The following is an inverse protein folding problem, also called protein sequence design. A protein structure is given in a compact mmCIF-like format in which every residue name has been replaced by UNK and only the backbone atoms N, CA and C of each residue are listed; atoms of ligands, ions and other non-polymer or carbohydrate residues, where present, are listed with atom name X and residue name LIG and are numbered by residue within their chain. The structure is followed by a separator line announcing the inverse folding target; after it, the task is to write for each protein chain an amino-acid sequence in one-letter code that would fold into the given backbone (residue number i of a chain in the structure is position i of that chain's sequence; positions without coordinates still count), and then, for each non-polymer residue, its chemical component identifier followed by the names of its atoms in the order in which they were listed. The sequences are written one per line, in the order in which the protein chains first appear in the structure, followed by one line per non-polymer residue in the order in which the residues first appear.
data_IF_301083361502
#
_entry.id   IF_301083361502
#
_cell.length_a   1.000
_cell.length_b   1.000
_cell.length_c   1.000
_cell.angle_alpha   90.00
_cell.angle_beta   90.00
_cell.angle_gamma   90.00
#
_symmetry.space_group_name_H-M   'P 1'
#
loop_
_entity.id
_entity.type
_entity.pdbx_description
1 polymer ?
#
# COMPACT_ATOMS: atom_id res chain seq x y z
N UNK A 1 5.44 -29.86 2.96
CA UNK A 1 4.39 -29.52 1.86
C UNK A 1 5.06 -27.71 0.97
N UNK A 2 4.85 -27.83 -0.02
CA UNK A 2 5.70 -26.50 -0.61
C UNK A 2 4.32 -25.79 -0.46
N UNK A 3 4.09 -24.58 -0.21
CA UNK A 3 3.22 -23.64 -0.02
C UNK A 3 2.84 -23.34 -1.49
N UNK A 4 1.67 -23.78 -2.46
CA UNK A 4 1.52 -23.09 -3.28
C UNK A 4 0.60 -21.84 -3.90
N UNK A 5 1.27 -20.74 -4.33
CA UNK A 5 0.74 -19.70 -3.85
C UNK A 5 0.17 -19.56 -5.86
N UNK A 6 -1.14 -18.36 -5.64
CA UNK A 6 -1.89 -18.42 -6.80
C UNK A 6 -0.86 -17.67 -7.82
N UNK A 7 -1.09 -17.36 -9.17
CA UNK A 7 -0.24 -16.66 -10.01
C UNK A 7 -0.94 -14.92 -9.54
N UNK A 8 0.19 -14.05 -9.51
CA UNK A 8 0.03 -13.04 -8.91
C UNK A 8 0.41 -12.27 -10.08
N UNK A 9 -0.41 -11.03 -11.01
CA UNK A 9 0.26 -10.17 -11.70
C UNK A 9 -0.52 -8.37 -11.36
N UNK A 10 0.56 -7.79 -10.97
CA UNK A 10 0.55 -6.75 -9.91
C UNK A 10 0.85 -5.50 -11.39
N UNK A 11 -0.67 -5.03 -11.52
CA UNK A 11 -0.19 -3.93 -12.80
C UNK A 11 -0.40 -2.52 -12.12
N UNK A 12 0.42 -1.61 -12.69
CA UNK A 12 0.37 -0.38 -12.26
C UNK A 12 1.39 0.67 -12.97
N UNK A 13 1.96 1.99 -12.71
CA UNK A 13 2.55 2.42 -13.63
C UNK A 13 4.14 3.01 -13.03
N UNK A 14 4.70 3.09 -13.73
CA UNK A 14 6.41 3.13 -12.99
C UNK A 14 6.67 4.04 -12.34
N UNK A 15 5.46 3.91 -11.43
CA UNK A 15 5.85 4.78 -9.62
C UNK A 15 5.48 3.71 -8.57
N UNK A 16 6.38 3.87 -7.42
CA UNK A 16 6.46 3.40 -6.24
C UNK A 16 4.77 3.39 -6.03
N UNK A 17 4.50 4.33 -5.51
CA UNK A 17 3.27 4.89 -5.08
C UNK A 17 2.20 4.19 -4.23
N UNK A 18 1.31 3.71 -4.75
CA UNK A 18 0.24 3.00 -4.26
C UNK A 18 0.67 1.00 -4.33
N UNK A 19 1.31 1.22 -5.10
CA UNK A 19 2.34 -0.17 -5.04
C UNK A 19 2.77 -0.83 -4.19
N UNK A 20 4.15 0.21 -3.62
CA UNK A 20 5.57 -0.14 -2.83
C UNK A 20 5.30 -0.77 -1.81
N UNK A 21 4.25 -0.42 -1.02
CA UNK A 21 4.00 -1.35 0.23
C UNK A 21 3.25 -2.40 0.04
N UNK A 22 2.66 -2.77 -0.81
CA UNK A 22 1.97 -4.56 -1.21
C UNK A 22 3.60 -4.91 -1.62
N UNK A 23 4.42 -4.26 -2.82
CA UNK A 23 5.51 -4.89 -3.61
C UNK A 23 6.96 -5.63 -1.92
N UNK A 24 6.62 -4.61 -0.77
CA UNK A 24 7.68 -4.96 0.55
C UNK A 24 6.81 -5.98 1.15
N UNK A 25 5.13 -5.92 1.28
CA UNK A 25 4.92 -7.27 2.16
C UNK A 25 4.79 -8.73 1.19
N UNK A 26 4.57 -8.37 -0.29
CA UNK A 26 5.27 -9.84 -0.76
C UNK A 26 6.33 -10.19 -1.13
N UNK A 27 7.37 -9.22 -1.00
CA UNK A 27 8.53 -9.33 -0.72
C UNK A 27 8.67 -9.93 0.56
N UNK A 28 8.59 -9.74 1.42
CA UNK A 28 8.91 -10.08 2.99
C UNK A 28 7.74 -11.39 2.99
N UNK A 29 6.66 -12.04 2.50
CA UNK A 29 6.44 -13.45 2.50
C UNK A 29 6.93 -14.01 1.31
N UNK A 30 8.04 -13.83 0.58
CA UNK A 30 8.25 -14.69 -0.15
C UNK A 30 7.28 -15.33 -0.89
N UNK A 31 6.23 -14.44 -1.23
CA UNK A 31 5.38 -14.55 -2.61
C UNK A 31 5.49 -14.41 -3.75
N UNK A 32 5.25 -15.06 -4.68
CA UNK A 32 6.11 -14.88 -6.27
C UNK A 32 4.80 -13.72 -6.72
N UNK A 33 5.44 -12.98 -7.33
CA UNK A 33 4.49 -11.79 -8.27
C UNK A 33 5.26 -11.34 -9.48
N UNK A 34 4.29 -10.92 -10.66
CA UNK A 34 4.87 -10.50 -11.87
C UNK A 34 4.51 -9.41 -11.64
N UNK A 35 5.10 -8.10 -11.70
CA UNK A 35 4.77 -6.36 -11.99
C UNK A 35 4.59 -6.14 -13.33
N UNK A 36 3.67 -5.34 -13.75
CA UNK A 36 3.21 -4.87 -15.32
C UNK A 36 2.69 -3.61 -15.29
N UNK A 37 3.67 -2.81 -16.13
CA UNK A 37 3.37 -1.53 -16.47
C UNK A 37 2.09 -1.77 -17.48
N UNK A 38 1.13 -0.72 -16.74
CA UNK A 38 -0.16 -0.71 -17.12
C UNK A 38 -0.48 -0.43 -18.71
N UNK A 39 0.34 0.00 -19.42
CA UNK A 39 0.39 0.15 -21.13
C UNK A 39 0.71 -1.40 -21.75
N UNK A 40 2.01 -1.53 -21.19
CA UNK A 40 1.90 -3.33 -21.76
C UNK A 40 1.39 -4.46 -21.44
N UNK A 41 0.70 -4.07 -20.20
CA UNK A 41 0.05 -5.24 -19.56
C UNK A 41 -1.75 -5.40 -20.70
N UNK A 42 -2.07 -3.76 -20.95
CA UNK A 42 -3.55 -3.74 -21.51
C UNK A 42 -3.24 -3.04 -23.06
N UNK A 43 -2.16 -3.32 -23.75
CA UNK A 43 -1.73 -2.85 -24.89
C UNK A 43 -2.53 -1.28 -25.32
N UNK A 44 -3.41 -0.80 -24.37
CA UNK A 44 -3.65 0.62 -24.56
C UNK A 44 -3.24 1.77 -24.11
N UNK A 45 -3.24 2.87 -24.49
CA UNK A 45 -3.68 4.52 -23.58
C UNK A 45 -4.29 3.75 -22.35
N UNK A 46 -3.63 5.06 -21.89
CA UNK A 46 -4.59 5.08 -20.23
C UNK A 46 -5.95 5.78 -20.26
N UNK A 47 -6.50 6.63 -20.97
CA UNK A 47 -7.49 7.66 -21.14
C UNK A 47 -8.70 6.00 -21.52
N UNK A 48 -8.03 4.86 -22.49
CA UNK A 48 -8.51 3.73 -23.25
C UNK A 48 -9.03 2.66 -22.00
N UNK A 49 -8.04 2.66 -21.38
CA UNK A 49 -7.75 1.72 -20.62
C UNK A 49 -8.93 1.73 -19.20
N UNK A 50 -9.10 3.28 -18.89
CA UNK A 50 -9.46 3.80 -17.33
C UNK A 50 -10.71 3.57 -17.74
N UNK A 51 -11.49 3.28 -19.00
CA UNK A 51 -12.71 2.63 -19.16
C UNK A 51 -13.29 1.54 -19.06
N UNK A 52 -12.43 0.91 -19.07
CA UNK A 52 -12.06 -0.78 -19.16
C UNK A 52 -12.09 -1.31 -17.06
N UNK A 53 -11.23 -0.61 -16.86
CA UNK A 53 -10.72 -0.75 -15.40
C UNK A 53 -11.84 -0.54 -14.71
N UNK A 54 -12.02 -1.40 -13.70
CA UNK A 54 -13.10 -1.14 -12.01
C UNK A 54 -12.40 0.29 -11.36
N UNK A 55 -13.74 1.10 -11.32
CA UNK A 55 -13.05 2.14 -10.44
C UNK A 55 -12.80 3.18 -11.63
N UNK A 56 -12.45 3.10 -12.90
CA UNK A 56 -11.29 3.99 -13.33
C UNK A 56 -10.04 4.01 -12.70
N UNK A 57 -9.43 2.92 -11.71
CA UNK A 57 -8.46 3.16 -11.25
C UNK A 57 -7.07 2.27 -11.28
N UNK A 58 -6.03 2.56 -11.28
CA UNK A 58 -4.89 1.66 -10.68
C UNK A 58 -4.13 1.82 -8.83
N UNK A 59 -3.85 0.76 -8.46
CA UNK A 59 -3.24 -0.87 -9.13
C UNK A 59 -4.60 -1.54 -9.15
N UNK A 60 -4.14 -2.57 -10.21
CA UNK A 60 -5.19 -3.56 -10.08
C UNK A 60 -3.85 -4.77 -9.34
N UNK A 61 -4.44 -6.21 -9.07
CA UNK A 61 -4.07 -7.41 -8.98
C UNK A 61 -4.69 -8.47 -9.61
N UNK A 62 -4.30 -9.13 -10.85
CA UNK A 62 -5.13 -10.02 -11.17
C UNK A 62 -4.47 -11.42 -10.63
N UNK A 63 -5.35 -12.07 -10.19
CA UNK A 63 -5.47 -13.30 -9.76
C UNK A 63 -5.56 -14.51 -10.76
N UNK A 64 -4.76 -15.79 -10.66
CA UNK A 64 -4.95 -16.65 -12.26
C UNK A 64 -5.70 -16.34 -13.38
N UNK A 65 -5.17 -15.59 -13.68
CA UNK A 65 -5.74 -14.92 -14.95
C UNK A 65 -7.31 -14.45 -14.50
N UNK A 66 -8.31 -14.77 -13.80
CA UNK A 66 -9.37 -15.11 -13.56
C UNK A 66 -10.12 -13.56 -12.87
N UNK A 67 -9.85 -13.24 -11.59
CA UNK A 67 -9.93 -12.63 -11.05
C UNK A 67 -9.73 -11.18 -10.86
N UNK A 68 -9.88 -10.15 -10.71
CA UNK A 68 -9.02 -8.97 -10.95
C UNK A 68 -9.84 -8.23 -9.33
N UNK A 69 -8.57 -7.82 -8.77
CA UNK A 69 -9.23 -7.10 -7.17
C UNK A 69 -8.77 -5.19 -7.40
N UNK A 70 -9.13 -5.20 -7.21
CA UNK A 70 -9.29 -3.22 -7.32
C UNK A 70 -8.87 -2.82 -5.83
N UNK A 71 -8.55 -1.25 -6.14
CA UNK A 71 -7.85 -0.83 -4.94
C UNK A 71 -6.88 -1.16 -3.74
N UNK A 72 -5.57 -0.11 -3.52
CA UNK A 72 -4.69 -0.85 -2.96
C UNK A 72 -5.21 -1.18 -1.74
N UNK A 73 -5.89 -0.67 -0.57
CA UNK A 73 -5.87 -1.61 0.38
C UNK A 73 -6.71 -2.72 0.58
N UNK A 74 -7.53 -2.95 -0.59
CA UNK A 74 -8.12 -4.35 -0.99
C UNK A 74 -6.76 -5.59 -1.47
N UNK A 75 -6.10 -5.17 -2.14
CA UNK A 75 -4.74 -5.99 -2.76
C UNK A 75 -4.08 -5.76 -1.39
N UNK A 76 -3.77 -5.28 -0.47
CA UNK A 76 -2.60 -5.11 0.26
C UNK A 76 -3.35 -6.18 1.68
N UNK A 77 -4.62 -6.09 1.75
CA UNK A 77 -5.38 -7.17 2.63
C UNK A 77 -5.40 -8.59 1.89
N UNK A 78 -5.33 -8.48 0.84
CA UNK A 78 -5.60 -9.88 -0.15
C UNK A 78 -4.14 -10.74 0.25
N UNK A 79 -3.07 -9.84 -0.21
CA UNK A 79 -2.05 -10.39 -0.32
C UNK A 79 -1.56 -10.75 1.51
N UNK A 80 -2.26 -9.91 2.24
CA UNK A 80 -1.74 -9.85 3.43
C UNK A 80 -2.13 -11.64 3.86
N UNK A 81 -2.81 -12.25 3.80
CA UNK A 81 -3.22 -13.67 3.85
C UNK A 81 -2.29 -14.57 3.30
N UNK A 82 -1.74 -14.33 2.16
CA UNK A 82 -0.35 -15.23 1.36
C UNK A 82 0.79 -14.64 1.91
N UNK A 83 1.48 -13.52 2.24
CA UNK A 83 2.14 -13.11 3.06
C UNK A 83 2.42 -13.58 4.29
N UNK A 84 1.67 -14.13 4.83
CA UNK A 84 1.37 -14.39 6.65
C UNK A 84 1.67 -12.98 7.01
N UNK A 85 0.90 -11.86 6.68
CA UNK A 85 0.72 -10.58 7.55
C UNK A 85 -0.33 -10.61 8.34
N UNK A 86 -1.02 -11.11 7.60
CA UNK A 86 -2.72 -10.80 8.53
C UNK A 86 -2.12 -11.18 9.66
N UNK A 87 -3.02 -10.79 10.93
CA UNK A 87 -3.52 -10.56 12.25
C UNK A 87 -4.13 -11.94 12.38
N UNK A 88 -4.04 -12.85 13.38
CA UNK A 88 -4.90 -14.16 13.47
C UNK A 88 -6.18 -13.74 13.87
N UNK A 89 -6.07 -13.18 14.74
CA UNK A 89 -7.96 -12.53 15.28
C UNK A 89 -8.43 -11.13 14.83
N UNK A 90 -9.67 -11.29 15.24
CA UNK A 90 -10.43 -10.00 13.98
C UNK A 90 -10.49 -8.80 14.57
N UNK A 91 -10.18 -8.70 16.02
CA UNK A 91 -9.89 -7.15 16.86
C UNK A 91 -8.98 -6.80 16.61
N UNK A 92 -7.11 -7.74 16.20
CA UNK A 92 -6.16 -7.12 15.69
C UNK A 92 -6.32 -6.37 13.99
N UNK A 93 -7.32 -7.45 13.70
CA UNK A 93 -7.45 -7.20 11.75
C UNK A 93 -8.37 -6.03 11.63
N UNK A 94 -9.08 -5.50 12.76
CA UNK A 94 -9.66 -4.71 12.66
C UNK A 94 -8.82 -3.11 13.28
N UNK A 95 -8.12 -2.83 14.11
CA UNK A 95 -6.92 -1.98 14.42
C UNK A 95 -5.71 -2.42 13.20
N UNK A 96 -5.16 -3.52 12.70
CA UNK A 96 -4.42 -3.42 11.90
C UNK A 96 -5.35 -2.31 10.37
N UNK A 97 -6.70 -2.79 10.71
CA UNK A 97 -6.76 -1.31 8.97
C UNK A 97 -7.16 -0.43 9.63
N UNK A 98 -7.19 0.14 10.97
CA UNK A 98 -7.55 1.45 11.55
C UNK A 98 -6.11 2.09 10.85
N UNK A 99 -5.23 1.38 11.77
CA UNK A 99 -3.56 1.83 11.45
C UNK A 99 -3.29 2.01 9.84
N UNK A 100 -3.85 1.06 8.97
CA UNK A 100 -3.54 1.45 7.39
C UNK A 100 -4.33 2.11 6.78
N UNK A 101 -5.47 2.75 7.25
CA UNK A 101 -6.55 3.35 6.51
C UNK A 101 -5.94 5.09 7.10
N UNK A 102 -5.74 5.21 7.91
CA UNK A 102 -5.02 6.39 9.02
C UNK A 102 -3.57 6.60 8.25
N UNK A 103 -2.48 5.09 7.80
CA UNK A 103 -1.73 6.22 6.67
C UNK A 103 -2.53 6.52 5.30
N UNK A 104 -3.10 5.88 4.76
CA UNK A 104 -3.66 5.90 3.56
C UNK A 104 -3.99 7.48 3.11
N UNK A 105 -4.48 7.96 4.53
CA UNK A 105 -5.06 9.15 4.38
C UNK A 105 -3.82 10.46 4.45
N UNK A 106 -2.71 10.13 5.28
CA UNK A 106 -1.58 10.75 4.98
C UNK A 106 -0.86 10.73 3.35
N UNK A 107 -0.92 9.34 3.24
CA UNK A 107 -0.02 8.97 1.54
C UNK A 107 -1.43 9.64 0.45
N UNK A 108 -2.54 10.09 0.50
CA UNK A 108 -3.07 10.19 -1.06
C UNK A 108 -2.49 11.77 -0.68
N UNK A 109 -2.49 12.69 -0.42
CA UNK A 109 -2.09 14.32 -0.61
C UNK A 109 -0.80 14.18 -0.81
N UNK A 110 0.27 13.09 -0.31
CA UNK A 110 1.68 13.51 -0.53
C UNK A 110 1.99 12.76 -1.53
N UNK A 111 1.41 11.65 -2.03
CA UNK A 111 1.42 10.89 -3.07
C UNK A 111 1.04 12.18 -4.40
N UNK A 112 -0.16 12.87 -4.44
CA UNK A 112 -0.66 13.65 -5.19
C UNK A 112 0.40 14.90 -5.55
N UNK A 113 1.15 15.34 -4.88
CA UNK A 113 2.32 16.65 -4.25
C UNK A 113 3.34 15.78 -5.16
N UNK A 114 3.89 15.20 -4.47
CA UNK A 114 5.03 14.52 -5.20
C UNK A 114 5.29 13.69 -6.87
N UNK A 115 4.69 13.29 -6.83
CA UNK A 115 4.59 12.80 -8.66
C UNK A 115 3.76 13.94 -9.71
N UNK A 116 3.07 15.15 -9.09
CA UNK A 116 2.22 15.71 -9.95
C UNK A 116 2.68 17.16 -9.95
N UNK A 117 3.56 17.34 -8.97
CA UNK A 117 3.57 18.91 -8.71
C UNK A 117 5.23 19.03 -9.26
N UNK A 118 5.74 20.72 -9.47
CA UNK A 118 6.74 20.86 -9.05
C UNK A 118 7.08 22.49 -9.76
N UNK A 119 8.19 22.88 -9.30
CA UNK A 119 8.45 23.92 -8.26
C UNK A 119 7.91 24.40 -7.56
N UNK A 120 7.75 26.32 -7.40
CA UNK A 120 6.99 26.95 -6.42
C UNK A 120 5.41 25.96 -5.78
N UNK A 121 5.04 25.46 -6.79
CA UNK A 121 3.70 24.68 -6.02
C UNK A 121 3.76 23.96 -5.37
N UNK A 122 5.26 22.65 -5.85
CA UNK A 122 5.76 21.75 -4.98
C UNK A 122 5.98 22.13 -3.70
N UNK A 123 7.03 23.17 -3.95
CA UNK A 123 7.83 23.82 -2.34
C UNK A 123 6.16 23.96 -1.32
N UNK A 124 5.40 24.89 -1.93
CA UNK A 124 4.27 25.40 -1.08
C UNK A 124 3.31 24.01 -0.48
N UNK A 125 3.18 23.22 -1.46
CA UNK A 125 2.11 22.12 -1.14
C UNK A 125 2.78 21.83 -0.09
N UNK A 126 4.37 21.49 -0.33
CA UNK A 126 4.97 20.27 0.73
C UNK A 126 4.92 20.35 1.79
N UNK A 127 5.58 22.30 2.13
CA UNK A 127 5.25 22.82 3.38
C UNK A 127 3.89 22.36 4.23
N UNK A 128 2.57 22.64 3.46
CA UNK A 128 1.60 22.52 4.07
C UNK A 128 1.12 21.01 4.47
N UNK A 129 1.71 20.30 3.49
CA UNK A 129 1.12 18.78 4.36
C UNK A 129 2.00 18.71 5.12
N UNK A 130 3.41 18.78 5.42
CA UNK A 130 3.97 18.46 6.25
C UNK A 130 3.86 19.45 7.82
N UNK A 131 3.27 20.26 8.05
CA UNK A 131 2.70 20.70 9.21
C UNK A 131 1.85 19.69 9.43
N UNK A 132 0.68 19.69 8.35
CA UNK A 132 -0.24 18.12 9.09
C UNK A 132 0.00 16.91 9.25
N UNK A 133 1.53 16.73 8.89
CA UNK A 133 1.50 15.50 9.44
C UNK A 133 2.30 15.26 10.76
N UNK A 134 2.66 16.14 11.11
CA UNK A 134 3.12 15.99 12.36
C UNK A 134 2.32 15.58 13.75
N UNK A 135 1.43 16.11 14.43
CA UNK A 135 0.13 15.64 14.57
C UNK A 135 -0.03 14.28 14.46
N UNK A 136 -0.46 13.56 13.24
CA UNK A 136 -1.00 12.05 12.62
C UNK A 136 -0.09 11.37 13.10
N UNK A 137 1.74 11.59 12.59
CA UNK A 137 2.59 10.75 13.02
C UNK A 137 2.70 10.47 14.86
N UNK A 138 2.41 11.86 15.43
CA UNK A 138 2.47 11.22 16.96
C UNK A 138 1.67 10.22 17.67
N UNK A 139 0.24 10.26 16.94
CA UNK A 139 -0.77 8.94 17.10
C UNK A 139 -0.02 7.45 16.95
N UNK A 140 1.02 7.51 15.53
CA UNK A 140 1.10 6.19 15.34
C UNK A 140 2.69 5.92 15.99
N UNK A 141 3.30 6.75 16.82
CA UNK A 141 4.33 6.58 17.75
C UNK A 141 3.30 6.22 19.08
N UNK A 142 3.00 6.60 19.41
CA UNK A 142 1.98 6.92 20.49
C UNK A 142 1.54 5.26 20.35
N UNK A 143 1.24 4.86 19.52
CA UNK A 143 0.46 3.46 19.62
C UNK A 143 1.42 2.61 19.33
N UNK A 144 2.62 2.56 18.62
CA UNK A 144 3.73 1.69 18.49
C UNK A 144 4.41 1.48 20.06
N UNK A 145 4.40 2.84 20.84
CA UNK A 145 4.98 2.74 22.57
C UNK A 145 4.21 1.89 23.01
N UNK A 146 2.73 1.72 22.87
CA UNK A 146 1.85 1.43 23.87
C UNK A 146 1.37 0.04 24.05
N UNK A 147 1.68 -0.51 22.36
CA UNK A 147 1.78 -2.07 22.32
C UNK A 147 3.05 -2.83 22.78
N UNK A 148 2.66 -3.56 23.94
CA UNK A 148 3.88 -4.28 24.41
C UNK A 148 4.55 -5.68 23.65
N UNK A 149 3.59 -5.92 22.72
CA UNK A 149 3.58 -6.97 22.40
C UNK A 149 4.69 -7.58 21.33
N UNK A 150 5.59 -6.66 20.75
CA UNK A 150 6.95 -6.84 20.12
C UNK A 150 7.28 -5.08 19.30
N UNK A 151 7.91 -5.17 18.78
CA UNK A 151 8.54 -3.86 17.94
C UNK A 151 7.45 -3.70 16.95
N UNK A 152 6.89 -4.00 16.63
CA UNK A 152 5.47 -4.29 15.40
C UNK A 152 4.39 -3.59 15.97
N UNK A 153 3.52 -3.02 15.24
CA UNK A 153 2.03 -2.33 15.94
C UNK A 153 1.73 -3.15 16.63
N UNK A 154 1.56 -4.68 16.33
CA UNK A 154 0.63 -5.85 16.63
C UNK A 154 1.19 -7.28 16.93
N UNK A 155 2.60 -7.26 17.26
CA UNK A 155 3.34 -7.94 18.11
C UNK A 155 4.62 -8.01 17.81
N UNK A 156 5.47 -9.38 17.77
CA UNK A 156 6.85 -9.82 17.30
C UNK A 156 6.78 -10.15 15.71
N UNK A 157 5.76 -9.79 15.07
CA UNK A 157 6.41 -9.93 13.32
C UNK A 157 4.81 -8.45 12.72
N UNK A 158 6.19 -8.24 11.57
CA UNK A 158 4.72 -7.17 11.17
C UNK A 158 3.55 -7.58 10.52
N UNK A 159 2.59 -6.79 10.64
CA UNK A 159 1.61 -7.17 9.85
C UNK A 159 1.42 -6.03 8.67
N UNK A 160 0.15 -6.04 7.65
CA UNK A 160 0.46 -5.22 6.95
C UNK A 160 -0.05 -3.92 6.95
N UNK A 161 -0.49 -3.62 8.11
CA UNK A 161 -0.40 -2.46 8.37
C UNK A 161 1.32 -1.49 8.57
N UNK A 162 2.07 -2.21 9.15
CA UNK A 162 3.51 -1.80 9.12
C UNK A 162 4.27 -1.81 8.01
N UNK A 163 3.60 -2.11 6.87
CA UNK A 163 4.46 -1.70 5.89
C UNK A 163 3.89 -0.70 5.03
N UNK A 164 2.36 -0.26 5.09
CA UNK A 164 1.74 1.31 5.18
C UNK A 164 2.17 2.37 5.50
N UNK A 165 2.61 2.13 7.01
CA UNK A 165 2.96 3.35 7.63
C UNK A 165 4.59 3.11 7.64
N UNK A 166 5.38 2.16 7.19
CA UNK A 166 6.92 1.94 6.65
C UNK A 166 6.85 3.26 5.54
N UNK A 167 6.24 2.55 4.32
CA UNK A 167 5.83 3.32 3.04
C UNK A 167 6.15 4.47 3.40
N UNK A 168 4.70 5.17 4.11
CA UNK A 168 4.74 6.42 4.37
C UNK A 168 6.35 7.53 4.76
N UNK A 169 6.51 6.57 6.12
CA UNK A 169 7.72 7.06 5.96
C UNK A 169 9.09 7.68 5.20
N UNK A 170 9.16 6.53 3.99
CA UNK A 170 10.31 6.69 3.53
C UNK A 170 9.92 7.97 2.37
N UNK A 171 8.58 8.66 2.43
CA UNK A 171 8.45 9.49 1.68
C UNK A 171 8.85 10.67 1.62
N UNK A 172 9.15 11.02 2.97
CA UNK A 172 9.43 11.95 3.72
C UNK A 172 11.27 12.20 3.66
N UNK A 173 11.69 11.66 3.03
CA UNK A 173 13.49 11.62 2.69
C UNK A 173 13.70 11.76 1.31
#
# INVERSE_FOLDING_TARGET
MEKSFPKLDLVYFKMRAFTEAIQMQLCYGNVPYTYHMAWEYFEKSWPEMKKEIGFGQLPVLIVDNQTTIWQSGSIMRYTAKLANTLPANEEDRAIADAIFESSQELFQPLNATINFKTGEEYEALKKTILVGFEPKIFYFNKYLESDKRGPFFLGENPSYCDFGVYHLSLIHI
#
